data_IF_598268715212
#
_entry.id   IF_598268715212
#
_cell.length_a   1.000
_cell.length_b   1.000
_cell.length_c   1.000
_cell.angle_alpha   90.00
_cell.angle_beta   90.00
_cell.angle_gamma   90.00
#
_symmetry.space_group_name_H-M   'P 1'
#
loop_
_entity.id
_entity.type
_entity.pdbx_description
1 polymer ?
#
# COMPACT_ATOMS: atom_id res chain seq x y z
N UNK A 1 -7.58 14.34 -4.10
CA UNK A 1 -6.84 14.81 -3.56
C UNK A 1 -6.10 14.29 -2.12
N UNK A 2 -5.27 14.05 -1.47
CA UNK A 2 -4.45 13.55 -0.72
C UNK A 2 -4.65 14.50 0.10
N UNK A 3 -5.33 13.99 1.53
CA UNK A 3 -5.81 14.18 2.45
C UNK A 3 -5.32 13.95 4.08
N UNK A 4 -4.87 13.04 4.25
CA UNK A 4 -4.00 12.47 5.75
C UNK A 4 -2.84 11.57 5.06
N UNK A 5 -1.80 11.63 5.85
CA UNK A 5 -0.62 10.87 6.23
C UNK A 5 -0.68 9.93 7.55
N UNK A 6 -0.72 8.83 7.23
CA UNK A 6 -0.89 7.72 8.73
C UNK A 6 0.65 7.65 8.60
N UNK A 7 1.76 8.07 9.81
CA UNK A 7 2.97 7.06 10.23
C UNK A 7 2.94 5.98 10.70
N UNK A 8 3.59 5.17 10.66
CA UNK A 8 3.88 3.81 11.12
C UNK A 8 2.34 3.10 10.86
N UNK A 9 1.60 2.75 10.30
CA UNK A 9 0.85 2.36 10.07
C UNK A 9 0.47 0.71 10.11
N UNK A 10 -0.58 0.72 10.65
CA UNK A 10 -1.18 -1.14 10.45
C UNK A 10 -1.61 -1.14 9.11
N UNK A 11 -1.15 -2.37 8.88
CA UNK A 11 -1.68 -2.97 7.66
C UNK A 11 -3.06 -4.39 7.46
N UNK A 12 -4.00 -3.78 7.63
CA UNK A 12 -5.29 -4.50 7.24
C UNK A 12 -5.20 -5.22 5.85
N UNK A 13 -4.66 -6.76 6.00
CA UNK A 13 -4.60 -8.13 4.49
C UNK A 13 -6.07 -7.93 4.03
N UNK A 14 -5.74 -7.58 2.79
CA UNK A 14 -7.16 -7.49 1.96
C UNK A 14 -7.12 -8.72 1.54
N UNK A 15 -8.79 -9.11 1.62
CA UNK A 15 -9.51 -10.29 1.24
C UNK A 15 -8.54 -11.64 0.45
N UNK A 16 -8.00 -10.72 -0.30
CA UNK A 16 -7.55 -11.08 -1.87
C UNK A 16 -5.79 -11.96 -1.78
N UNK A 17 -5.42 -10.86 -0.96
CA UNK A 17 -4.32 -11.89 0.00
C UNK A 17 -4.70 -12.90 1.14
N UNK A 18 -5.78 -12.31 1.60
CA UNK A 18 -5.79 -13.30 3.18
C UNK A 18 -5.98 -14.42 2.73
N UNK A 19 -6.83 -14.51 1.82
CA UNK A 19 -7.62 -15.83 0.92
C UNK A 19 -6.19 -16.72 0.38
N UNK A 20 -5.46 -15.85 -0.84
CA UNK A 20 -4.93 -16.76 -1.56
C UNK A 20 -3.25 -16.76 -0.90
N UNK A 21 -2.76 -16.30 0.12
CA UNK A 21 -1.16 -16.48 1.09
C UNK A 21 -1.76 -17.06 2.52
N UNK A 22 -2.22 -16.25 2.92
CA UNK A 22 -2.59 -15.93 4.69
C UNK A 22 -3.28 -17.06 4.86
N UNK A 23 -4.09 -17.44 4.67
CA UNK A 23 -5.24 -19.00 5.08
C UNK A 23 -4.21 -20.19 5.13
N UNK A 24 -3.77 -20.27 3.32
CA UNK A 24 -3.21 -21.24 3.05
C UNK A 24 -1.76 -21.26 3.21
N UNK A 25 -1.38 -20.42 3.61
CA UNK A 25 0.24 -20.42 4.48
C UNK A 25 0.10 -21.12 6.02
N UNK A 26 -0.85 -20.63 6.62
CA UNK A 26 -0.70 -21.28 8.18
C UNK A 26 -1.44 -22.66 7.78
N UNK A 27 -2.32 -22.64 6.67
CA UNK A 27 -2.48 -24.57 6.65
C UNK A 27 -1.05 -25.50 6.64
N UNK A 28 0.02 -24.65 5.60
CA UNK A 28 1.20 -25.33 4.94
C UNK A 28 2.47 -25.21 6.40
N UNK A 29 2.32 -23.98 7.18
CA UNK A 29 2.62 -23.91 8.43
C UNK A 29 2.47 -23.10 9.79
N UNK A 30 2.45 -23.50 11.10
CA UNK A 30 1.67 -23.06 12.14
C UNK A 30 2.23 -21.65 12.37
N UNK A 31 3.38 -21.61 12.42
CA UNK A 31 4.12 -20.22 12.47
C UNK A 31 4.17 -19.36 11.51
N UNK A 32 3.36 -19.42 10.41
CA UNK A 32 3.15 -18.38 9.42
C UNK A 32 3.28 -17.12 10.07
N UNK A 33 1.93 -17.00 11.22
CA UNK A 33 1.45 -15.74 11.29
C UNK A 33 2.49 -15.03 12.13
N UNK A 34 2.92 -16.00 13.25
CA UNK A 34 4.11 -15.31 14.30
C UNK A 34 5.04 -14.93 13.46
N UNK A 35 5.89 -15.46 12.18
CA UNK A 35 6.86 -14.98 11.35
C UNK A 35 6.80 -13.90 10.78
N UNK A 36 5.09 -13.48 9.91
CA UNK A 36 5.08 -12.17 9.91
C UNK A 36 4.47 -11.38 10.59
N UNK A 37 4.39 -11.64 11.59
CA UNK A 37 3.83 -10.51 12.63
C UNK A 37 2.30 -10.37 12.41
N UNK A 38 1.93 -11.43 12.29
CA UNK A 38 0.07 -11.46 12.01
C UNK A 38 -0.79 -11.36 12.73
N UNK A 39 -1.92 -10.79 13.21
CA UNK A 39 -2.72 -10.85 14.13
C UNK A 39 -3.67 -10.95 13.85
N UNK A 40 -5.03 -12.08 14.30
CA UNK A 40 -6.18 -12.12 14.02
C UNK A 40 -6.92 -12.13 14.50
N UNK A 41 -8.07 -10.93 14.24
CA UNK A 41 -9.27 -10.21 14.80
C UNK A 41 -10.45 -11.17 14.44
N UNK A 42 -12.21 -11.58 15.61
CA UNK A 42 -12.68 -12.18 15.45
C UNK A 42 -13.81 -11.01 14.51
N UNK A 43 -14.79 -11.17 14.20
CA UNK A 43 -16.04 -10.65 14.03
C UNK A 43 -16.48 -9.36 14.66
N UNK A 44 -16.27 -9.58 15.91
CA UNK A 44 -16.66 -8.42 16.78
C UNK A 44 -14.96 -7.91 17.30
N UNK A 45 -13.96 -7.85 16.98
CA UNK A 45 -12.50 -7.01 16.87
C UNK A 45 -12.12 -7.91 17.82
N UNK A 46 -11.84 -9.00 18.40
CA UNK A 46 -11.37 -9.13 19.49
C UNK A 46 -10.45 -10.72 18.77
N UNK A 47 -9.20 -9.55 19.05
CA UNK A 47 -7.90 -10.73 19.19
C UNK A 47 -8.33 -12.37 19.31
N UNK A 48 -7.63 -12.83 18.70
CA UNK A 48 -8.03 -14.70 18.88
C UNK A 48 -6.26 -14.95 19.20
N UNK A 49 -6.15 -16.35 19.26
CA UNK A 49 -5.38 -16.83 20.02
C UNK A 49 -5.06 -18.25 18.42
N UNK A 50 -4.14 -17.40 17.61
CA UNK A 50 -3.95 -18.77 16.02
C UNK A 50 -3.71 -19.79 16.75
N UNK A 51 -3.44 -20.70 17.96
CA UNK A 51 -3.31 -21.84 18.13
C UNK A 51 -4.43 -22.41 18.53
N UNK A 52 -5.77 -21.92 18.80
CA UNK A 52 -7.45 -22.15 18.96
C UNK A 52 -8.23 -22.57 18.21
N UNK A 53 -7.71 -21.95 16.79
CA UNK A 53 -7.84 -21.63 15.46
C UNK A 53 -8.40 -22.70 14.93
N UNK A 54 -9.65 -23.68 14.55
CA UNK A 54 -9.57 -24.35 13.59
C UNK A 54 -9.56 -23.87 12.10
N UNK A 55 -7.94 -24.15 11.43
CA UNK A 55 -7.72 -23.21 10.16
C UNK A 55 -8.38 -24.37 8.52
N UNK A 56 -9.05 -25.41 9.44
CA UNK A 56 -9.84 -26.01 8.08
C UNK A 56 -11.28 -25.22 7.75
N UNK A 57 -11.88 -24.81 8.84
CA UNK A 57 -13.31 -24.22 8.84
C UNK A 57 -13.07 -22.80 7.83
N UNK A 58 -13.93 -22.70 7.33
CA UNK A 58 -14.43 -21.30 6.44
C UNK A 58 -14.60 -19.84 7.38
N UNK A 59 -15.26 -20.06 8.48
CA UNK A 59 -14.94 -19.09 9.10
C UNK A 59 -14.07 -18.10 9.86
N UNK A 60 -12.63 -18.49 9.08
CA UNK A 60 -11.37 -17.74 9.28
C UNK A 60 -11.31 -16.91 7.93
N UNK A 61 -12.60 -17.13 6.86
CA UNK A 61 -12.63 -15.83 5.85
C UNK A 61 -13.24 -14.59 6.24
N UNK A 62 -13.62 -14.82 7.26
CA UNK A 62 -14.23 -13.91 7.55
C UNK A 62 -13.89 -12.98 8.93
N UNK A 63 -12.96 -13.62 9.21
CA UNK A 63 -11.79 -12.94 10.68
C UNK A 63 -11.05 -11.96 9.32
N UNK A 64 -10.41 -11.03 10.73
CA UNK A 64 -9.82 -9.85 10.38
C UNK A 64 -8.18 -10.23 10.52
N UNK A 65 -7.44 -9.72 9.65
CA UNK A 65 -6.27 -10.04 9.44
C UNK A 65 -5.10 -8.95 9.94
N UNK A 66 -4.35 -8.31 10.84
CA UNK A 66 -3.67 -7.38 10.55
C UNK A 66 -2.17 -7.29 11.03
N UNK A 67 -1.58 -6.65 10.46
CA UNK A 67 0.05 -6.89 10.54
C UNK A 67 0.50 -5.04 11.41
N UNK A 68 0.97 -5.51 12.47
CA UNK A 68 0.89 -4.22 13.38
C UNK A 68 2.20 -2.91 12.63
N UNK A 69 2.24 -1.82 13.16
CA UNK A 69 3.66 -1.51 12.37
C UNK A 69 5.02 -2.15 13.13
N UNK A 70 6.16 -2.11 11.86
CA UNK A 70 7.24 -2.64 12.11
C UNK A 70 8.32 -2.83 10.78
N UNK A 71 9.43 -3.80 11.23
CA UNK A 71 10.43 -3.62 9.69
C UNK A 71 9.56 -4.66 8.89
N UNK A 72 9.06 -5.50 8.92
CA UNK A 72 8.06 -6.39 8.30
C UNK A 72 6.55 -6.02 7.82
N UNK A 73 6.02 -5.14 8.24
CA UNK A 73 5.27 -4.65 7.28
C UNK A 73 5.57 -3.65 6.31
N UNK A 74 4.84 -4.43 5.08
CA UNK A 74 4.98 -4.26 3.96
C UNK A 74 4.53 -2.59 3.10
N UNK A 75 3.62 -1.75 4.32
CA UNK A 75 3.09 -0.17 4.53
C UNK A 75 4.84 0.29 4.59
N UNK A 76 5.63 -0.23 4.91
CA UNK A 76 6.87 0.90 5.66
C UNK A 76 6.00 1.49 6.89
N UNK A 77 7.08 2.90 6.74
CA UNK A 77 6.92 3.55 7.74
C UNK A 77 6.14 4.59 7.19
N UNK A 78 5.51 5.06 6.18
CA UNK A 78 3.79 6.01 6.33
C UNK A 78 3.40 5.36 4.97
N UNK A 79 1.80 5.75 5.10
CA UNK A 79 0.85 5.52 4.12
C UNK A 79 -0.36 6.88 3.88
N UNK A 80 0.16 7.43 2.26
CA UNK A 80 -0.11 8.68 2.07
C UNK A 80 -2.10 7.82 1.53
N UNK A 81 -2.78 9.25 2.05
CA UNK A 81 -3.78 8.82 1.98
C UNK A 81 -4.87 9.88 0.69
N UNK A 82 -5.69 8.92 0.34
CA UNK A 82 -6.51 10.13 -0.82
C UNK A 82 -8.06 9.19 -0.88
N UNK A 83 -9.63 9.92 -0.85
CA UNK A 83 -10.41 8.81 -1.10
C UNK A 83 -10.41 8.39 -2.34
N UNK A 84 -11.05 7.76 -2.64
CA UNK A 84 -11.04 7.11 -3.77
C UNK A 84 -11.81 5.47 -3.51
N UNK A 85 -12.79 4.98 -4.70
CA UNK A 85 -13.52 3.59 -4.58
C UNK A 85 -12.81 2.49 -4.58
N UNK A 86 -11.52 2.83 -5.50
CA UNK A 86 -10.79 1.33 -5.01
C UNK A 86 -9.80 1.09 -3.40
N UNK A 87 -9.93 2.03 -3.07
CA UNK A 87 -9.39 1.61 -2.07
C UNK A 87 -7.92 2.11 -2.48
N UNK A 88 -7.71 2.35 -2.55
CA UNK A 88 -5.59 2.28 -3.55
C UNK A 88 -5.12 3.97 -2.82
N UNK A 89 -3.86 3.74 -2.43
CA UNK A 89 -3.05 4.66 -1.62
C UNK A 89 -1.79 4.37 -2.17
N UNK A 90 -0.86 5.57 -1.94
CA UNK A 90 0.40 5.61 -1.92
C UNK A 90 0.84 5.20 -0.20
N UNK A 91 2.36 4.42 -0.23
CA UNK A 91 2.73 4.28 0.57
C UNK A 91 4.41 3.95 0.35
N UNK A 92 5.35 3.76 1.70
CA UNK A 92 6.28 2.93 1.59
C UNK A 92 6.81 1.46 1.75
N UNK A 93 7.64 1.00 1.64
CA UNK A 93 8.39 0.02 1.49
C UNK A 93 9.28 -0.37 2.17
N UNK A 94 9.50 -1.59 2.89
CA UNK A 94 10.69 -2.01 3.26
C UNK A 94 12.13 -2.59 2.16
N UNK A 95 11.01 -2.98 1.22
CA UNK A 95 11.73 -3.55 -0.16
C UNK A 95 11.81 -2.72 -0.95
N UNK A 96 13.12 -1.92 -0.97
CA UNK A 96 13.55 -0.67 -1.78
C UNK A 96 14.17 -1.15 -3.06
N UNK A 97 14.81 -2.51 -2.90
CA UNK A 97 15.41 -2.93 -4.34
C UNK A 97 14.63 -3.27 -5.34
N UNK A 98 13.10 -3.08 -5.39
CA UNK A 98 12.21 -3.09 -6.49
C UNK A 98 12.56 -1.79 -6.70
N UNK A 99 12.81 -0.81 -6.67
CA UNK A 99 13.06 0.40 -7.50
C UNK A 99 13.99 0.37 -8.31
N UNK A 100 14.86 -0.47 -8.46
CA UNK A 100 15.76 -0.94 -9.28
C UNK A 100 15.98 -1.58 -10.32
N UNK A 101 14.06 -2.27 -10.27
CA UNK A 101 13.74 -3.35 -11.52
C UNK A 101 13.14 -2.67 -12.58
N UNK A 102 13.33 -3.04 -13.70
CA UNK A 102 12.67 -2.44 -14.73
C UNK A 102 10.94 -3.03 -14.79
N UNK A 103 10.73 -3.90 -14.29
CA UNK A 103 9.50 -4.44 -14.49
C UNK A 103 8.53 -4.29 -12.80
N UNK A 104 7.97 -3.20 -12.34
CA UNK A 104 7.55 -2.37 -11.16
C UNK A 104 6.00 -2.88 -10.69
N UNK A 105 5.20 -3.32 -11.83
CA UNK A 105 4.26 -4.07 -11.24
C UNK A 105 3.96 -5.44 -10.66
N UNK A 106 3.95 -4.84 -9.65
CA UNK A 106 4.26 -5.56 -8.34
C UNK A 106 3.11 -5.71 -6.98
N UNK A 107 2.07 -4.90 -7.29
CA UNK A 107 0.90 -4.39 -6.38
C UNK A 107 -0.28 -5.18 -6.42
N UNK A 108 -1.16 -5.29 -6.03
CA UNK A 108 -2.76 -5.57 -6.15
C UNK A 108 -3.63 -3.86 -6.07
N UNK A 109 -2.70 -3.05 -6.54
CA UNK A 109 -3.11 -1.55 -6.72
C UNK A 109 -2.75 -0.87 -6.36
N UNK A 110 -2.55 -0.44 -4.99
CA UNK A 110 -1.80 0.54 -4.07
C UNK A 110 -0.09 0.86 -4.50
N UNK A 111 0.44 1.76 -4.56
CA UNK A 111 1.72 2.36 -5.41
C UNK A 111 2.49 2.47 -4.06
N UNK A 112 3.66 1.74 -4.18
CA UNK A 112 4.60 1.96 -3.36
C UNK A 112 5.69 3.49 -3.99
N UNK A 113 5.98 4.07 -3.46
CA UNK A 113 6.93 5.52 -3.38
C UNK A 113 8.34 5.48 -2.58
N UNK A 114 9.46 5.71 -3.79
CA UNK A 114 10.49 5.06 -3.31
C UNK A 114 10.49 5.54 -2.41
N UNK A 115 11.31 7.47 -2.15
CA UNK A 115 11.21 8.45 -1.12
C UNK A 115 9.91 8.87 -0.39
N UNK A 116 9.04 7.89 0.45
CA UNK A 116 7.46 8.58 1.06
C UNK A 116 7.92 9.20 1.93
N UNK A 117 9.24 9.15 2.84
CA UNK A 117 8.63 9.74 4.34
C UNK A 117 9.72 11.13 3.31
N UNK A 118 10.41 11.55 2.64
CA UNK A 118 10.41 12.50 2.15
C UNK A 118 9.49 13.48 1.31
N UNK A 119 9.27 12.89 0.44
CA UNK A 119 7.38 13.19 -0.01
C UNK A 119 6.36 13.64 1.34
N UNK A 120 6.38 13.05 1.89
CA UNK A 120 6.08 13.12 3.96
C UNK A 120 6.05 14.17 4.22
N UNK A 121 7.63 14.75 4.55
CA UNK A 121 7.84 16.22 4.85
C UNK A 121 7.60 17.30 3.77
N UNK A 122 7.70 16.57 2.77
CA UNK A 122 7.28 17.78 1.62
C UNK A 122 5.97 18.25 1.36
N UNK A 123 4.79 17.07 1.98
CA UNK A 123 3.54 17.22 1.73
C UNK A 123 3.04 17.97 2.99
N UNK A 124 4.01 18.10 4.30
CA UNK A 124 3.53 18.58 5.29
C UNK A 124 4.29 19.81 5.94
N UNK A 125 5.12 20.79 4.94
CA UNK A 125 6.00 21.74 5.12
C UNK A 125 5.05 23.07 5.31
N UNK A 126 3.63 22.92 5.04
CA UNK A 126 3.28 24.34 5.49
C UNK A 126 2.56 23.82 6.93
N UNK A 127 2.87 23.07 8.07
CA UNK A 127 2.48 22.40 9.22
C UNK A 127 3.57 22.88 9.93
N UNK A 128 3.88 23.66 10.95
CA UNK A 128 5.16 24.22 11.47
C UNK A 128 4.99 23.47 12.62
N UNK A 129 4.16 22.24 12.96
CA UNK A 129 4.26 21.53 14.29
C UNK A 129 4.76 19.76 13.63
N UNK A 130 4.80 19.63 12.70
CA UNK A 130 5.36 18.99 11.55
C UNK A 130 6.72 19.09 10.73
N UNK A 131 7.85 19.68 11.38
CA UNK A 131 9.32 20.00 10.77
C UNK A 131 9.78 18.09 10.77
N UNK A 132 10.80 18.42 9.69
CA UNK A 132 11.04 17.09 9.68
C UNK A 132 11.82 16.38 11.01
N UNK A 133 12.56 17.14 11.90
CA UNK A 133 12.98 16.38 12.74
C UNK A 133 11.85 15.60 14.07
N UNK A 134 10.50 16.43 13.93
CA UNK A 134 9.37 15.71 14.36
C UNK A 134 8.99 14.61 13.76
N UNK A 135 8.74 14.29 12.54
CA UNK A 135 8.58 13.53 11.43
C UNK A 135 9.36 12.11 11.50
N UNK A 136 10.91 12.35 11.73
CA UNK A 136 11.46 10.96 12.02
C UNK A 136 11.70 10.98 13.83
N UNK A 137 11.22 11.71 14.87
CA UNK A 137 10.49 11.37 15.98
C UNK A 137 9.40 10.99 16.05
N UNK A 138 8.57 11.20 15.46
CA UNK A 138 7.38 10.40 15.40
C UNK A 138 7.66 8.60 14.53
N UNK A 139 8.03 8.61 13.58
CA UNK A 139 8.71 7.51 12.65
C UNK A 139 9.31 6.86 13.79
N UNK A 140 10.28 7.14 14.62
CA UNK A 140 11.51 6.22 15.84
C UNK A 140 10.48 6.25 16.99
N UNK A 141 9.28 6.89 17.05
CA UNK A 141 8.28 5.66 18.04
C UNK A 141 7.48 4.84 18.19
N UNK A 142 7.42 4.81 16.88
CA UNK A 142 6.87 3.53 16.34
C UNK A 142 5.69 3.27 16.30
N UNK A 143 4.68 4.25 17.35
CA UNK A 143 3.32 4.09 17.26
C UNK A 143 2.27 4.81 15.60
N UNK A 144 1.66 4.25 15.63
CA UNK A 144 0.10 4.79 15.22
C UNK A 144 0.18 6.65 15.35
N UNK A 145 0.39 7.44 13.99
CA UNK A 145 0.46 8.52 13.72
C UNK A 145 -0.36 8.84 12.80
N UNK A 146 -1.73 9.77 12.61
CA UNK A 146 -2.37 10.16 11.70
C UNK A 146 -2.36 11.63 11.67
N UNK A 147 -1.90 12.33 10.47
CA UNK A 147 -1.37 13.71 10.20
C UNK A 147 -2.94 14.05 9.20
N UNK A 148 -3.87 15.12 9.52
CA UNK A 148 -4.67 15.38 8.70
C UNK A 148 -4.22 16.37 8.06
N UNK A 149 -3.81 16.75 6.46
CA UNK A 149 -3.47 17.96 5.47
C UNK A 149 -4.48 19.24 6.05
N UNK A 150 -3.42 20.33 5.77
CA UNK A 150 -4.27 21.65 6.33
C UNK A 150 -4.47 21.82 4.77
N UNK A 151 -3.00 22.32 3.29
CA UNK A 151 -3.56 21.78 2.11
C UNK A 151 -3.52 20.61 1.59
N UNK A 152 -4.97 20.29 1.00
CA UNK A 152 -4.56 18.81 -0.10
C UNK A 152 -4.00 19.15 -1.24
N UNK A 153 -3.39 17.91 -1.74
CA UNK A 153 -2.46 17.91 -2.84
C UNK A 153 -3.51 17.24 -3.93
N UNK A 154 -3.78 17.83 -5.13
CA UNK A 154 -4.00 16.99 -5.99
C UNK A 154 -2.99 15.91 -6.36
N UNK A 155 -3.90 14.68 -6.76
CA UNK A 155 -2.84 13.28 -7.17
C UNK A 155 -3.58 13.40 -8.81
N UNK A 156 -3.20 12.52 -9.46
CA UNK A 156 -3.62 12.45 -10.73
C UNK A 156 -2.74 10.84 -11.14
N UNK A 157 -3.48 10.07 -11.35
CA UNK A 157 -2.66 8.62 -11.92
C UNK A 157 -2.69 8.39 -13.59
N UNK A 158 -2.11 8.19 -14.12
CA UNK A 158 -1.86 8.14 -15.30
C UNK A 158 -1.54 6.43 -15.96
N UNK A 159 -1.96 5.95 -17.18
CA UNK A 159 -1.10 5.10 -17.75
C UNK A 159 -0.52 5.73 -19.09
N UNK A 160 0.34 5.73 -19.11
CA UNK A 160 0.71 5.69 -20.75
C UNK A 160 2.01 4.36 -21.17
N UNK A 161 1.61 3.99 -21.98
CA UNK A 161 2.38 3.36 -23.11
C UNK A 161 3.52 3.62 -23.98
N UNK A 162 3.09 5.09 -24.17
CA UNK A 162 4.24 5.89 -24.97
C UNK A 162 4.17 7.50 -24.53
N UNK A 163 5.40 8.12 -24.41
CA UNK A 163 5.46 9.50 -23.72
C UNK A 163 5.97 10.11 -24.36
N UNK A 164 6.51 11.98 -24.70
CA UNK A 164 7.55 12.61 -25.32
C UNK A 164 8.49 13.04 -24.26
N UNK A 165 9.83 12.66 -24.42
CA UNK A 165 10.82 13.08 -23.34
C UNK A 165 11.94 13.44 -23.76
N UNK A 166 12.24 14.82 -23.40
CA UNK A 166 13.50 15.45 -24.25
C UNK A 166 13.55 15.30 -25.65
N UNK A 167 12.38 15.45 -26.39
CA UNK A 167 12.40 15.19 -27.98
C UNK A 167 12.29 13.50 -28.40
N UNK A 168 12.95 12.83 -27.43
CA UNK A 168 12.39 11.59 -27.97
C UNK A 168 11.23 10.92 -27.65
N UNK A 169 10.64 10.44 -28.54
CA UNK A 169 9.51 9.46 -28.21
C UNK A 169 9.45 8.06 -27.46
N UNK A 170 8.98 7.50 -26.39
CA UNK A 170 9.80 6.54 -25.07
C UNK A 170 8.29 5.67 -24.95
N UNK A 171 8.67 4.30 -25.59
CA UNK A 171 7.43 3.06 -25.21
C UNK A 171 7.52 2.60 -24.58
N UNK A 172 6.91 1.57 -23.87
CA UNK A 172 6.77 1.17 -23.00
C UNK A 172 5.82 -0.27 -22.82
N UNK A 173 5.94 -1.53 -22.27
CA UNK A 173 4.84 -2.57 -22.80
C UNK A 173 3.61 -2.29 -21.98
N UNK A 174 2.27 -3.05 -22.82
CA UNK A 174 1.47 -2.43 -22.43
C UNK A 174 1.08 -3.61 -21.09
N UNK A 175 1.18 -3.56 -20.37
CA UNK A 175 0.82 -4.61 -19.59
C UNK A 175 -0.55 -4.68 -18.63
N UNK A 176 -1.32 -3.83 -19.17
CA UNK A 176 -2.71 -4.08 -19.06
C UNK A 176 -3.42 -4.48 -20.21
N UNK A 177 -2.78 -4.36 -21.34
CA UNK A 177 -3.66 -4.50 -22.27
C UNK A 177 -4.58 -3.43 -22.53
N UNK A 178 -4.40 -2.23 -22.53
CA UNK A 178 -4.94 -1.47 -23.11
C UNK A 178 -5.64 -0.64 -24.27
N UNK A 179 -3.76 -0.45 -24.56
CA UNK A 179 -3.30 0.01 -26.02
C UNK A 179 -4.14 -0.39 -27.33
N UNK A 180 -4.89 -1.71 -26.94
CA UNK A 180 -5.78 -2.13 -28.37
C UNK A 180 -7.44 -1.78 -28.34
N UNK A 181 -7.67 -1.72 -27.02
CA UNK A 181 -9.05 -1.07 -26.54
C UNK A 181 -8.96 0.17 -26.65
N UNK A 182 -8.21 0.77 -26.64
CA UNK A 182 -7.56 2.19 -27.03
C UNK A 182 -7.79 2.60 -28.52
N UNK A 183 -7.03 2.17 -29.16
CA UNK A 183 -7.04 2.44 -30.87
C UNK A 183 -8.23 1.86 -31.37
N UNK A 184 -8.59 0.85 -31.20
CA UNK A 184 -10.22 0.57 -31.04
C UNK A 184 -11.20 1.30 -30.88
N UNK A 185 -11.51 2.23 -30.05
CA UNK A 185 -12.29 3.49 -29.84
C UNK A 185 -11.82 4.53 -30.43
N UNK A 186 -10.89 4.39 -30.59
CA UNK A 186 -10.29 5.99 -32.03
C UNK A 186 -10.66 5.87 -33.16
N UNK A 187 -10.61 4.55 -33.92
CA UNK A 187 -11.00 3.69 -35.03
C UNK A 187 -12.46 4.06 -35.60
N UNK A 188 -13.33 4.01 -34.11
CA UNK A 188 -14.31 4.11 -34.49
C UNK A 188 -14.74 5.62 -34.15
N UNK A 189 -14.26 6.49 -33.84
CA UNK A 189 -14.50 7.86 -33.70
C UNK A 189 -14.30 8.95 -34.57
N UNK A 190 -13.20 8.04 -35.99
CA UNK A 190 -12.54 8.66 -37.04
C UNK A 190 -13.56 8.06 -38.05
#
# INVERSE_FOLDING_TARGET
>A
EIDHLIFNPSWSIPPTIKNNDVIPGVRKNPNYLSNKNIQVYNTKGEKLNPSKIDWTRSEVRSFTYRQPPGSTNPLGKVKIMYPNRYSVYLHDTPSQSIFDQNSRAQSSGCVRVENAIDLSKYLLQDQPDYTSEEIDSIIKRGSIKRIDMKQKVNIHHFYWTAWRKNGETIFTDDIYNYDEAILNTLKKAS
#
